data_IF_355804674603
#
_entry.id   IF_355804674603
#
_cell.length_a   1.000
_cell.length_b   1.000
_cell.length_c   1.000
_cell.angle_alpha   90.00
_cell.angle_beta   90.00
_cell.angle_gamma   90.00
#
_symmetry.space_group_name_H-M   'P 1'
#
loop_
_entity.id
_entity.type
_entity.pdbx_description
1 polymer ?
#
# COMPACT_ATOMS: atom_id res chain seq x y z
N UNK A 1 33.83 11.42 16.82
CA UNK A 1 32.39 11.24 15.64
C UNK A 1 31.53 11.41 15.85
N UNK A 2 30.29 12.62 15.49
CA UNK A 2 29.19 12.58 15.68
C UNK A 2 28.14 11.47 15.68
N UNK A 3 27.93 11.26 16.82
CA UNK A 3 26.82 10.25 17.05
C UNK A 3 25.65 10.86 16.17
N UNK A 4 24.97 10.66 14.91
CA UNK A 4 23.65 10.84 14.39
C UNK A 4 22.49 10.14 15.33
N UNK A 5 22.00 11.18 15.74
CA UNK A 5 20.71 11.28 16.89
C UNK A 5 19.41 9.79 16.16
N UNK A 6 19.19 9.13 16.63
CA UNK A 6 18.18 8.37 15.83
C UNK A 6 17.24 8.98 15.37
N UNK A 7 16.42 8.72 14.33
CA UNK A 7 15.17 9.51 13.64
C UNK A 7 14.44 9.67 14.58
N UNK A 8 13.72 11.16 15.27
CA UNK A 8 12.73 11.19 16.36
C UNK A 8 11.47 10.66 16.12
N UNK A 9 10.91 9.77 15.15
CA UNK A 9 9.81 9.49 15.16
C UNK A 9 9.34 8.06 14.93
N UNK A 10 9.91 7.64 15.19
CA UNK A 10 9.90 6.31 15.39
C UNK A 10 9.18 5.83 16.58
N UNK A 11 7.61 5.76 16.74
CA UNK A 11 6.85 5.41 17.82
C UNK A 11 7.18 3.60 18.09
N UNK A 12 8.29 3.75 19.54
CA UNK A 12 8.19 2.01 19.91
C UNK A 12 7.02 1.19 20.47
N UNK A 13 6.22 0.63 20.04
CA UNK A 13 5.23 -0.10 20.42
C UNK A 13 5.53 -0.93 21.65
N UNK A 14 6.27 -1.08 21.87
CA UNK A 14 6.67 -2.28 24.00
C UNK A 14 5.95 -1.78 24.35
N UNK A 15 5.73 -0.07 24.46
CA UNK A 15 5.41 0.19 26.16
C UNK A 15 3.66 0.28 26.13
N UNK A 16 2.87 0.49 24.84
CA UNK A 16 1.64 0.19 24.58
C UNK A 16 1.33 -1.36 24.79
N UNK A 17 1.92 -2.19 24.00
CA UNK A 17 1.76 -3.68 23.99
C UNK A 17 1.40 -4.09 25.21
N UNK A 18 2.80 -4.02 26.17
CA UNK A 18 2.59 -4.33 27.11
C UNK A 18 1.21 -3.98 28.51
N UNK A 19 0.69 -2.91 27.95
CA UNK A 19 -0.76 -2.79 28.60
C UNK A 19 -1.94 -2.79 28.39
N UNK A 20 -2.14 -3.13 26.70
CA UNK A 20 -3.42 -3.28 26.16
C UNK A 20 -3.37 -4.55 24.71
N UNK A 21 -2.15 -5.25 24.79
CA UNK A 21 -1.79 -6.18 23.99
C UNK A 21 -2.03 -5.78 22.35
N UNK A 22 -1.83 -6.59 21.45
CA UNK A 22 -1.97 -6.38 20.17
C UNK A 22 -3.22 -6.39 19.83
N UNK A 23 -3.56 -5.14 20.04
CA UNK A 23 -4.95 -4.50 19.00
C UNK A 23 -4.76 -4.50 17.56
N UNK A 24 -3.66 -4.49 16.94
CA UNK A 24 -4.14 -4.46 15.70
C UNK A 24 -3.28 -5.92 14.87
N UNK A 25 -3.56 -6.64 13.94
CA UNK A 25 -2.79 -7.67 13.62
C UNK A 25 -1.97 -7.20 12.50
N UNK A 26 -0.31 -7.82 11.72
CA UNK A 26 -0.23 -7.71 10.79
C UNK A 26 -1.15 -8.51 9.79
N UNK A 27 -1.76 -7.14 8.37
CA UNK A 27 -2.17 -8.16 7.69
C UNK A 27 -1.59 -8.52 6.40
N UNK A 28 -1.99 -10.40 6.08
CA UNK A 28 -0.93 -10.56 5.28
C UNK A 28 -2.07 -11.01 3.84
N UNK A 29 -2.14 -10.76 2.54
CA UNK A 29 -2.55 -11.40 1.32
C UNK A 29 -2.32 -13.05 1.69
N UNK A 30 -3.05 -13.49 0.20
CA UNK A 30 -3.28 -14.86 0.61
C UNK A 30 -1.97 -15.18 0.09
N UNK A 31 -0.90 -15.60 -0.80
CA UNK A 31 0.70 -15.37 -0.67
C UNK A 31 1.43 -15.01 0.19
N UNK A 32 1.14 -14.02 1.54
CA UNK A 32 1.35 -14.27 2.30
C UNK A 32 2.42 -12.89 2.59
N UNK A 33 2.18 -11.82 1.10
CA UNK A 33 2.90 -10.83 1.08
C UNK A 33 1.97 -9.96 2.27
N UNK A 34 2.99 -8.82 2.97
CA UNK A 34 2.21 -7.71 3.73
C UNK A 34 1.67 -6.72 3.12
N UNK A 35 0.12 -6.79 3.41
CA UNK A 35 -0.44 -5.62 3.38
C UNK A 35 0.20 -4.31 4.49
N UNK A 36 -0.39 -4.43 5.56
CA UNK A 36 -0.16 -3.64 6.68
C UNK A 36 0.40 -4.37 7.83
N UNK A 37 0.95 -3.12 8.58
CA UNK A 37 1.97 -3.77 9.95
C UNK A 37 3.32 -3.89 9.76
N UNK A 38 3.80 -3.92 9.06
CA UNK A 38 5.61 -3.57 8.43
C UNK A 38 5.95 -3.22 9.97
N UNK A 39 6.29 -2.17 10.81
CA UNK A 39 6.72 -1.81 11.70
C UNK A 39 6.26 -2.95 13.12
N UNK A 40 5.20 -3.21 13.22
CA UNK A 40 5.08 -4.22 14.17
C UNK A 40 5.45 -5.72 13.72
N UNK A 41 5.78 -5.76 12.55
CA UNK A 41 6.34 -7.28 12.59
C UNK A 41 8.08 -6.96 12.84
N UNK A 42 8.14 -6.12 12.42
CA UNK A 42 10.05 -5.74 12.75
C UNK A 42 10.32 -5.68 14.02
N UNK A 43 9.01 -5.36 14.86
CA UNK A 43 9.43 -4.77 16.34
C UNK A 43 9.23 -6.10 16.88
N UNK A 44 8.23 -6.80 16.64
CA UNK A 44 8.49 -8.61 16.94
C UNK A 44 7.87 -9.24 16.16
N UNK A 45 8.66 -10.31 15.77
CA UNK A 45 8.13 -11.57 14.34
C UNK A 45 7.38 -12.19 14.83
N UNK A 46 6.88 -12.23 16.41
CA UNK A 46 5.66 -13.19 16.20
C UNK A 46 4.61 -12.72 17.24
N UNK A 47 4.20 -11.23 16.22
CA UNK A 47 3.05 -10.27 16.49
C UNK A 47 1.87 -11.07 15.72
N UNK A 48 0.82 -10.86 16.09
CA UNK A 48 -0.22 -11.79 15.70
C UNK A 48 -0.44 -11.58 13.94
N UNK A 49 -0.74 -12.18 13.03
CA UNK A 49 -0.65 -11.92 11.72
C UNK A 49 -2.61 -12.60 11.26
N UNK A 50 -3.26 -11.74 10.49
CA UNK A 50 -4.36 -12.41 9.95
C UNK A 50 -3.94 -12.52 8.48
N UNK A 51 -4.54 -13.76 7.70
CA UNK A 51 -4.42 -13.69 6.23
C UNK A 51 -5.71 -13.26 5.85
N UNK A 52 -5.59 -12.67 4.77
CA UNK A 52 -6.85 -12.20 4.26
C UNK A 52 -7.12 -12.55 2.24
N UNK A 53 -7.25 -14.38 2.80
CA UNK A 53 -7.73 -15.83 1.30
C UNK A 53 -8.21 -14.60 0.74
N UNK A 54 -8.80 -13.52 0.35
CA UNK A 54 -10.07 -13.00 -0.79
C UNK A 54 -8.80 -12.08 -1.64
N UNK A 55 -7.51 -11.46 -1.00
CA UNK A 55 -6.64 -10.88 -1.45
C UNK A 55 -5.47 -12.06 -2.35
N UNK A 56 -6.14 -12.53 -3.22
CA UNK A 56 -5.47 -13.21 -4.14
C UNK A 56 -4.74 -12.69 -5.61
N UNK A 57 -4.39 -11.44 -5.91
CA UNK A 57 -4.45 -10.83 -7.26
C UNK A 57 -3.61 -9.74 -6.70
N UNK A 58 -2.83 -9.44 -7.58
CA UNK A 58 -1.67 -7.66 -7.57
C UNK A 58 -2.65 -6.80 -7.36
N UNK A 59 -3.71 -6.70 -8.67
CA UNK A 59 -4.89 -5.41 -7.96
C UNK A 59 -4.94 -5.27 -7.03
N UNK A 60 -5.38 -6.17 -6.11
CA UNK A 60 -6.23 -6.51 -5.05
C UNK A 60 -4.96 -6.28 -3.90
N UNK A 61 -3.48 -6.50 -3.80
CA UNK A 61 -2.68 -5.95 -3.01
C UNK A 61 -2.71 -4.82 -3.25
N UNK A 62 -2.67 -3.88 -4.54
CA UNK A 62 -2.15 -2.88 -4.41
C UNK A 62 -3.20 -1.74 -3.62
N UNK A 63 -4.41 -2.47 -4.01
CA UNK A 63 -5.80 -1.64 -4.00
C UNK A 63 -5.75 -2.24 -2.23
N UNK A 64 -5.42 -2.84 -1.56
CA UNK A 64 -5.43 -3.29 0.08
C UNK A 64 -4.19 -2.27 0.73
N UNK A 65 -2.70 -2.25 0.14
CA UNK A 65 -2.10 -1.59 0.18
C UNK A 65 -2.31 -0.04 0.52
N UNK A 66 -2.98 0.23 -0.40
CA UNK A 66 -3.56 2.08 -0.82
C UNK A 66 -4.12 2.24 0.24
N UNK A 67 -5.25 1.14 0.45
CA UNK A 67 -6.17 1.97 1.30
C UNK A 67 -5.76 2.10 3.03
N UNK A 68 -5.01 0.87 2.98
CA UNK A 68 -4.93 0.73 4.83
C UNK A 68 -3.76 1.51 5.08
N UNK A 69 -2.95 1.92 4.06
CA UNK A 69 -1.99 3.01 4.70
C UNK A 69 -1.87 4.05 3.72
N UNK A 70 -2.90 4.87 2.98
CA UNK A 70 -2.87 6.17 2.67
C UNK A 70 -2.52 7.36 3.12
N UNK A 71 -3.18 7.41 4.69
CA UNK A 71 -2.87 7.84 5.29
C UNK A 71 -1.82 7.94 6.46
N UNK A 72 -1.21 7.18 6.27
CA UNK A 72 -0.10 6.76 7.24
C UNK A 72 0.96 7.79 6.61
N UNK A 73 1.66 8.37 8.12
CA UNK A 73 2.82 9.44 7.63
C UNK A 73 4.06 8.45 7.90
N UNK A 74 4.32 7.89 7.97
CA UNK A 74 5.08 6.81 7.63
C UNK A 74 5.64 6.08 6.58
N UNK A 75 4.90 6.33 5.71
CA UNK A 75 4.91 5.56 4.50
C UNK A 75 5.12 6.61 4.06
N UNK A 76 6.38 6.30 2.85
CA UNK A 76 6.84 7.16 1.81
C UNK A 76 5.94 7.43 0.61
N UNK A 77 6.15 9.03 -0.35
CA UNK A 77 5.66 9.43 -1.30
C UNK A 77 5.71 8.32 -2.08
N UNK A 78 7.03 7.62 -2.28
CA UNK A 78 7.50 7.08 -3.50
C UNK A 78 6.83 5.47 -3.14
N UNK A 79 6.23 4.76 -1.96
CA UNK A 79 5.76 3.79 -2.53
C UNK A 79 4.26 4.01 -2.09
N UNK A 80 3.75 4.66 -1.76
CA UNK A 80 2.09 5.22 -2.39
C UNK A 80 1.82 5.72 -3.56
N UNK A 81 3.24 6.63 -4.85
CA UNK A 81 3.32 6.24 -6.39
C UNK A 81 3.30 5.12 -7.02
N UNK A 82 3.76 4.36 -6.29
CA UNK A 82 4.26 2.97 -6.93
C UNK A 82 2.85 2.09 -6.55
N UNK A 83 2.34 2.59 -5.55
CA UNK A 83 1.08 1.44 -5.54
C UNK A 83 -0.04 1.82 -6.50
N UNK A 84 -0.25 3.17 -6.83
CA UNK A 84 -1.08 3.84 -7.68
C UNK A 84 -0.81 4.01 -9.24
N UNK A 85 0.88 4.00 -9.29
CA UNK A 85 1.11 3.67 -11.35
C UNK A 85 1.11 1.99 -11.19
N UNK A 86 1.39 0.90 -10.08
CA UNK A 86 0.95 -0.36 -10.48
C UNK A 86 -0.53 -0.69 -11.37
N UNK A 87 -1.32 -0.14 -10.28
CA UNK A 87 -2.65 -0.08 -10.32
C UNK A 87 -3.16 0.22 -11.86
N UNK A 88 -2.84 1.61 -12.47
CA UNK A 88 -2.43 2.15 -13.36
C UNK A 88 -2.11 1.22 -15.04
N UNK A 89 -1.01 0.62 -14.08
CA UNK A 89 -0.52 -0.57 -15.37
C UNK A 89 -1.10 -1.36 -15.64
N UNK A 90 -1.71 -1.79 -14.56
CA UNK A 90 -2.75 -3.49 -14.67
C UNK A 90 -4.12 -2.84 -15.38
N UNK A 91 -4.80 -1.71 -15.07
CA UNK A 91 -6.30 -1.33 -15.62
C UNK A 91 -5.41 -1.12 -17.15
N UNK A 92 -4.99 -0.49 -17.94
CA UNK A 92 -3.79 -0.70 -19.33
C UNK A 92 -4.17 -1.66 -20.20
N UNK A 93 -2.99 -2.30 -19.06
CA UNK A 93 -2.75 -3.83 -19.75
C UNK A 93 -4.28 -4.09 -19.74
N UNK A 94 -5.08 -4.37 -18.88
CA UNK A 94 -6.52 -5.12 -19.03
C UNK A 94 -7.11 -4.50 -20.10
N UNK A 95 -6.83 -3.52 -20.94
CA UNK A 95 -8.08 -2.69 -21.56
C UNK A 95 -8.52 -1.45 -21.95
N UNK A 96 -7.83 -0.73 -20.11
CA UNK A 96 -8.60 0.74 -19.69
C UNK A 96 -7.96 1.52 -21.13
N UNK A 97 -8.72 2.23 -21.80
CA UNK A 97 -8.45 3.07 -23.05
C UNK A 97 -8.28 4.57 -22.32
N UNK A 98 -7.66 5.86 -21.93
CA UNK A 98 -7.21 6.46 -21.19
C UNK A 98 -7.25 7.73 -22.89
N UNK A 99 -8.31 8.08 -23.21
CA UNK A 99 -8.14 9.67 -24.28
C UNK A 99 -7.68 10.35 -23.25
N UNK A 100 -6.08 11.15 -24.15
CA UNK A 100 -5.11 11.93 -24.01
C UNK A 100 -6.68 12.94 -24.39
N UNK A 101 -6.59 13.91 -23.25
CA UNK A 101 -7.39 15.56 -23.38
C UNK A 101 -6.95 16.72 -24.76
N UNK A 102 -5.42 16.24 -24.70
CA UNK A 102 -4.45 17.32 -25.49
C UNK A 102 -4.86 16.30 -27.27
N UNK A 103 -5.01 15.84 -27.39
CA UNK A 103 -5.86 15.01 -28.80
C UNK A 103 -7.15 14.79 -28.91
N UNK A 104 -7.71 15.51 -28.45
CA UNK A 104 -9.15 16.01 -29.10
C UNK A 104 -8.84 16.22 -30.87
N UNK A 105 -9.67 15.21 -31.54
CA UNK A 105 -10.16 15.29 -32.78
C UNK A 105 -9.66 15.73 -33.90
N UNK A 106 -8.79 15.37 -34.60
CA UNK A 106 -8.64 15.19 -36.17
C UNK A 106 -9.71 14.04 -36.59
N UNK A 107 -10.82 14.19 -36.54
CA UNK A 107 -11.64 13.08 -37.73
C UNK A 107 -12.41 11.97 -37.09
N UNK A 108 -13.64 12.51 -36.20
CA UNK A 108 -14.52 11.36 -36.43
C UNK A 108 -15.47 12.26 -37.62
N UNK A 109 -15.86 11.57 -38.28
CA UNK A 109 -16.74 11.92 -39.51
C UNK A 109 -18.19 11.78 -38.95
N UNK A 110 -18.99 12.95 -39.22
CA UNK A 110 -20.48 12.57 -38.86
C UNK A 110 -20.66 11.67 -39.34
N UNK A 111 -21.72 10.58 -38.45
CA UNK A 111 -22.74 9.44 -39.35
C UNK A 111 -23.89 10.90 -40.15
N UNK A 112 -24.47 9.68 -41.26
CA UNK A 112 -25.73 10.79 -42.01
C UNK A 112 -26.58 10.67 -41.17
#
# INVERSE_FOLDING_TARGET
MKVVGEPKDRLSLKKPVNSVGQLYPVLLAKDGQIIDGFHRREEDPGWRTETLEHIDSEEKLLLARAISNWHRRSISKEEKIAWINGLAQLYLDSGLHVVDPDHSTSGIPAKP
#
